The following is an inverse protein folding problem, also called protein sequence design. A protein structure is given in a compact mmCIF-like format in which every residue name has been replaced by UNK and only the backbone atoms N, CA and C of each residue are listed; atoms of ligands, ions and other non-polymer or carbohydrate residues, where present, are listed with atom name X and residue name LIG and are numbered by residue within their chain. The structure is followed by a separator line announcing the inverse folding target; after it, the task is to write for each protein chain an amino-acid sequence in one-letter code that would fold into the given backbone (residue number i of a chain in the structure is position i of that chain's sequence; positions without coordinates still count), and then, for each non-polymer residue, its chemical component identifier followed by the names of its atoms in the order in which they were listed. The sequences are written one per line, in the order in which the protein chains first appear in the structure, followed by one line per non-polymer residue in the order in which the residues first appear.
data_IF_467834917420
#
_entry.id   IF_467834917420
#
_cell.length_a   1.000
_cell.length_b   1.000
_cell.length_c   1.000
_cell.angle_alpha   90.00
_cell.angle_beta   90.00
_cell.angle_gamma   90.00
#
_symmetry.space_group_name_H-M   'P 1'
#
loop_
_entity.id
_entity.type
_entity.pdbx_description
1 polymer ?
#
# COMPACT_ATOMS: atom_id res chain seq x y z
N UNK A 1 9.32 -6.38 11.01
CA UNK A 1 9.21 -4.93 11.17
C UNK A 1 8.68 -5.02 12.95
N UNK A 2 9.44 -3.87 13.73
CA UNK A 2 9.11 -4.07 15.07
C UNK A 2 7.81 -3.62 15.22
N UNK A 3 6.96 -3.99 16.44
CA UNK A 3 5.55 -3.88 16.92
C UNK A 3 5.98 -1.96 16.80
N UNK A 4 4.95 -1.49 16.24
CA UNK A 4 5.18 0.11 16.44
C UNK A 4 5.40 1.08 15.16
N UNK A 5 6.05 0.28 13.86
CA UNK A 5 6.84 0.57 13.25
C UNK A 5 6.26 1.11 11.89
N UNK A 6 5.11 1.06 12.35
CA UNK A 6 3.92 2.00 11.40
C UNK A 6 3.13 2.84 11.94
N UNK A 7 2.83 3.03 13.13
CA UNK A 7 1.76 3.42 13.90
C UNK A 7 1.86 4.97 13.45
N UNK A 8 2.82 5.76 13.54
CA UNK A 8 2.78 7.33 13.14
C UNK A 8 2.55 8.02 12.09
N UNK A 9 3.08 6.79 10.63
CA UNK A 9 2.44 6.68 8.91
C UNK A 9 0.73 6.46 9.02
N UNK A 10 0.40 5.55 9.91
CA UNK A 10 -1.05 4.99 9.63
C UNK A 10 -1.83 5.80 10.48
N UNK A 11 -1.28 6.99 11.27
CA UNK A 11 -2.40 7.95 11.81
C UNK A 11 -1.94 9.35 11.23
N UNK A 12 -0.99 9.99 10.48
CA UNK A 12 -0.79 10.72 9.98
C UNK A 12 -0.61 10.82 8.42
N UNK A 13 -0.42 9.64 7.95
CA UNK A 13 -0.19 10.03 6.26
C UNK A 13 -1.42 9.55 5.44
N UNK A 14 -1.77 10.41 4.14
CA UNK A 14 -2.80 9.69 3.31
C UNK A 14 -2.03 8.58 2.08
N UNK A 15 -1.82 7.50 2.55
CA UNK A 15 -1.37 6.37 2.37
C UNK A 15 -2.09 6.03 0.83
N UNK A 16 -1.65 5.45 -0.17
CA UNK A 16 -2.05 5.27 -1.66
C UNK A 16 -1.70 3.62 -2.03
N UNK A 17 -2.59 3.08 -2.51
CA UNK A 17 -2.44 2.18 -3.48
C UNK A 17 -2.01 2.45 -4.78
N UNK A 18 -0.99 1.52 -5.36
CA UNK A 18 -0.76 1.93 -6.92
C UNK A 18 -0.34 0.94 -7.48
N UNK A 19 -1.24 0.79 -8.84
CA UNK A 19 -0.49 -0.34 -10.19
C UNK A 19 0.96 0.60 -10.34
N UNK A 20 2.04 -0.54 -10.02
CA UNK A 20 3.23 -0.98 -10.70
C UNK A 20 4.13 0.69 -10.07
N UNK A 21 3.91 1.09 -8.53
CA UNK A 21 4.52 2.13 -8.26
C UNK A 21 4.33 3.70 -9.16
N UNK A 22 3.76 3.57 -10.27
CA UNK A 22 3.07 4.55 -10.94
C UNK A 22 1.90 5.57 -10.42
N UNK A 23 2.35 6.80 -9.69
CA UNK A 23 1.97 7.55 -8.80
C UNK A 23 0.45 8.27 -9.86
N UNK A 24 0.19 7.94 -10.85
CA UNK A 24 -0.51 8.31 -11.74
C UNK A 24 -2.12 7.07 -11.60
N UNK A 25 -1.69 5.84 -11.74
CA UNK A 25 -2.54 5.06 -11.14
C UNK A 25 -2.61 4.27 -10.13
N UNK A 26 -3.70 5.08 -9.58
CA UNK A 26 -3.90 4.79 -8.00
C UNK A 26 -5.21 4.17 -8.05
N UNK A 27 -5.27 3.44 -7.23
CA UNK A 27 -6.05 1.68 -7.05
C UNK A 27 -6.80 2.50 -5.96
N UNK A 28 -6.63 2.54 -4.56
CA UNK A 28 -7.35 3.35 -3.40
C UNK A 28 -6.40 4.41 -2.44
N UNK A 29 -6.79 4.67 -1.14
CA UNK A 29 -6.01 5.38 -0.55
C UNK A 29 -6.88 5.20 0.67
N UNK A 30 -5.84 5.26 1.83
CA UNK A 30 -6.87 5.50 3.24
C UNK A 30 -7.45 6.92 4.01
N UNK A 31 -7.65 8.15 2.85
CA UNK A 31 -8.31 8.88 3.09
C UNK A 31 -9.74 9.02 2.50
N UNK A 32 -10.28 7.92 1.87
CA UNK A 32 -11.42 7.67 1.44
C UNK A 32 -11.83 6.45 1.41
N UNK A 33 -11.60 5.24 2.50
CA UNK A 33 -11.42 4.08 2.78
C UNK A 33 -11.58 2.74 2.13
N UNK A 34 -11.05 3.61 0.85
CA UNK A 34 -10.82 2.22 -0.56
C UNK A 34 -9.29 1.55 -0.41
N UNK A 35 -8.70 1.75 0.81
CA UNK A 35 -7.11 1.06 1.30
C UNK A 35 -7.77 1.45 2.91
N UNK A 36 -7.19 -0.19 3.22
CA UNK A 36 -7.53 0.00 4.91
C UNK A 36 -6.16 -0.77 5.18
N UNK A 37 -5.25 -0.48 6.07
CA UNK A 37 -4.21 -0.44 6.64
C UNK A 37 -4.77 -1.04 8.26
N UNK A 38 -3.98 -1.93 8.55
CA UNK A 38 -3.75 -1.97 10.00
C UNK A 38 -2.35 -2.75 10.56
N UNK A 39 -2.03 -2.62 11.40
CA UNK A 39 -0.76 -3.37 12.10
C UNK A 39 -0.87 -4.17 12.70
N UNK A 40 -0.97 -5.36 12.54
CA UNK A 40 -0.59 -6.99 13.67
C UNK A 40 0.04 -7.11 14.31
N UNK A 41 0.26 -7.98 14.91
CA UNK A 41 0.93 -9.15 15.38
C UNK A 41 2.44 -9.81 14.53
N UNK A 42 2.06 -9.78 13.19
CA UNK A 42 2.53 -10.69 12.06
C UNK A 42 3.20 -9.03 11.63
N UNK A 43 2.54 -7.86 11.02
CA UNK A 43 3.23 -6.82 10.24
C UNK A 43 1.94 -6.06 10.12
N UNK A 44 2.32 -5.78 8.78
CA UNK A 44 1.04 -4.69 7.99
C UNK A 44 0.08 -5.66 7.54
N UNK A 45 -1.19 -5.57 8.18
CA UNK A 45 -2.28 -6.01 7.40
C UNK A 45 -2.60 -5.01 5.82
N UNK A 46 -3.24 -5.24 4.45
CA UNK A 46 -3.98 -4.54 4.23
C UNK A 46 -5.14 -4.92 3.44
N UNK A 47 -6.43 -4.24 3.21
CA UNK A 47 -7.50 -4.43 2.15
C UNK A 47 -7.64 -3.35 1.30
N UNK A 48 -8.18 -3.81 0.17
CA UNK A 48 -8.06 -3.01 -0.99
C UNK A 48 -9.43 -3.12 -1.87
N UNK A 49 -10.02 -1.99 -2.09
CA UNK A 49 -11.38 -1.94 -2.68
C UNK A 49 -10.94 -1.58 -3.94
N UNK A 50 -10.96 -2.73 -4.89
CA UNK A 50 -10.52 -1.83 -6.16
C UNK A 50 -11.39 -0.85 -6.85
N UNK A 51 -11.20 -0.05 -7.64
CA UNK A 51 -12.19 1.32 -8.60
C UNK A 51 -12.60 -0.14 -9.71
N UNK A 52 -13.85 0.67 -10.14
CA UNK A 52 -14.49 -0.13 -10.99
C UNK A 52 -13.77 0.74 -12.63
N UNK A 53 -12.65 0.97 -12.68
CA UNK A 53 -11.87 1.42 -13.43
C UNK A 53 -11.20 0.28 -14.31
N UNK A 54 -10.68 0.60 -16.27
CA UNK A 54 -9.58 -0.17 -16.78
C UNK A 54 -8.54 -0.42 -15.81
N UNK A 55 -7.97 0.12 -14.72
CA UNK A 55 -6.97 -0.31 -14.10
C UNK A 55 -7.06 -0.69 -13.25
N UNK A 56 -7.95 -0.90 -12.52
CA UNK A 56 -9.28 -1.46 -11.09
C UNK A 56 -9.48 -2.93 -11.83
N UNK A 57 -10.20 -3.39 -12.82
CA UNK A 57 -10.65 -4.77 -13.17
C UNK A 57 -9.17 -5.51 -13.84
N UNK A 58 -8.48 -4.53 -14.65
CA UNK A 58 -7.06 -5.38 -15.11
C UNK A 58 -6.54 -5.88 -14.24
N UNK A 59 -5.99 -5.00 -13.04
CA UNK A 59 -5.57 -5.56 -11.46
C UNK A 59 -5.79 -6.34 -11.20
N UNK A 60 -7.33 -6.65 -11.04
CA UNK A 60 -8.60 -7.62 -10.26
C UNK A 60 -8.00 -9.20 -11.32
N UNK A 61 -8.30 -9.02 -12.66
CA UNK A 61 -8.07 -10.05 -13.10
C UNK A 61 -6.31 -10.48 -13.37
N UNK A 62 -5.70 -9.80 -13.79
CA UNK A 62 -4.40 -9.81 -13.62
C UNK A 62 -3.82 -11.07 -11.95
N UNK A 63 -4.15 -10.24 -10.78
CA UNK A 63 -4.07 -11.04 -9.60
C UNK A 63 -4.67 -12.28 -9.79
N UNK A 64 -5.93 -12.59 -10.24
CA UNK A 64 -6.46 -13.59 -10.53
C UNK A 64 -6.19 -14.52 -10.92
N UNK A 65 -5.51 -14.27 -12.23
CA UNK A 65 -4.86 -15.63 -12.98
C UNK A 65 -3.88 -15.63 -12.75
N UNK A 66 -2.56 -15.30 -11.70
CA UNK A 66 -1.70 -15.08 -10.72
C UNK A 66 -0.41 -14.62 -11.82
N UNK A 67 -0.58 -13.61 -12.95
CA UNK A 67 0.73 -12.87 -13.50
C UNK A 67 1.05 -11.85 -12.38
N UNK A 68 0.41 -11.33 -11.34
CA UNK A 68 0.71 -10.66 -9.78
C UNK A 68 0.78 -11.41 -8.78
N UNK A 69 1.99 -11.54 -8.49
CA UNK A 69 1.83 -12.89 -7.21
C UNK A 69 2.15 -12.07 -5.97
N UNK A 70 2.46 -10.80 -6.00
CA UNK A 70 3.01 -9.83 -4.79
C UNK A 70 2.22 -8.51 -4.59
N UNK A 71 2.67 -7.84 -3.08
CA UNK A 71 2.93 -6.83 -3.34
C UNK A 71 4.18 -6.19 -2.51
N UNK A 72 4.70 -5.00 -2.86
CA UNK A 72 5.22 -4.14 -1.82
C UNK A 72 5.05 -3.21 -1.43
N UNK A 73 5.50 -2.63 -0.10
CA UNK A 73 4.94 -1.75 0.62
C UNK A 73 6.30 -0.31 0.52
N UNK A 74 5.98 0.92 0.06
CA UNK A 74 7.04 1.44 0.01
C UNK A 74 6.82 3.07 1.42
N UNK A 75 8.59 2.93 1.63
CA UNK A 75 8.31 3.95 2.55
C UNK A 75 9.29 4.96 2.37
N UNK A 76 9.39 6.05 2.74
CA UNK A 76 10.57 7.41 2.80
C UNK A 76 11.05 7.58 4.06
N UNK A 77 12.02 7.88 4.18
CA UNK A 77 13.36 7.92 5.15
C UNK A 77 13.09 9.40 5.81
N UNK A 78 12.48 9.68 6.94
CA UNK A 78 12.03 11.33 7.16
C UNK A 78 13.51 11.93 7.51
N UNK A 79 15.01 10.78 7.98
CA UNK A 79 15.58 11.11 8.32
C UNK A 79 17.08 9.66 7.81
N UNK A 80 18.06 10.71 7.61
CA UNK A 80 18.96 9.47 7.26
C UNK A 80 20.39 9.89 7.48
N UNK A 81 20.80 9.16 8.46
CA UNK A 81 22.32 9.30 9.27
C UNK A 81 23.14 7.95 8.46
N UNK A 82 24.46 8.51 7.97
CA UNK A 82 25.67 7.46 7.49
C UNK A 82 26.64 7.88 8.30
N UNK A 83 27.70 6.76 8.87
CA UNK A 83 28.75 6.68 9.23
C UNK A 83 29.69 6.08 8.66
N UNK A 84 30.41 6.18 8.27
CA UNK A 84 32.02 6.03 7.52
C UNK A 84 32.52 4.63 7.82
#
# INVERSE_FOLDING_TARGET
FQKGAFADSLHHDDIRALWSHDTSKVLGRTKNNTLRLEEDDKGLRFELDLPRTTVGNDTYESVKRGDIAGVSFGFRAIQQEWEN
#
